data_IF_753977059395
#
_entry.id   IF_753977059395
#
_cell.length_a   1.000
_cell.length_b   1.000
_cell.length_c   1.000
_cell.angle_alpha   90.00
_cell.angle_beta   90.00
_cell.angle_gamma   90.00
#
_symmetry.space_group_name_H-M   'P 1'
#
loop_
_entity.id
_entity.type
_entity.pdbx_description
1 polymer ?
#
# COMPACT_ATOMS: atom_id res chain seq x y z
N UNK A 1 -25.74 12.89 3.84
CA UNK A 1 -25.04 12.37 4.66
C UNK A 1 -25.71 10.43 5.35
N UNK A 2 -27.13 10.65 4.96
CA UNK A 2 -27.76 9.21 5.18
C UNK A 2 -27.41 8.00 4.33
N UNK A 3 -27.34 9.12 3.08
CA UNK A 3 -26.74 7.70 1.88
C UNK A 3 -25.27 7.65 2.47
N UNK A 4 -24.67 8.81 2.42
CA UNK A 4 -23.16 8.46 2.57
C UNK A 4 -22.79 7.10 3.80
N UNK A 5 -23.57 7.14 4.86
CA UNK A 5 -23.95 6.61 6.10
C UNK A 5 -24.46 4.96 5.44
N UNK A 6 -25.20 4.53 4.53
CA UNK A 6 -25.65 3.46 4.33
C UNK A 6 -24.46 2.82 3.54
N UNK A 7 -23.87 3.58 2.90
CA UNK A 7 -23.34 3.17 1.47
C UNK A 7 -22.05 2.47 2.32
N UNK A 8 -21.84 3.35 3.84
CA UNK A 8 -20.37 2.41 4.15
C UNK A 8 -21.06 1.49 5.07
N UNK A 9 -22.12 0.90 5.32
CA UNK A 9 -22.95 -0.04 6.40
C UNK A 9 -22.59 -1.22 5.32
N UNK A 10 -22.09 -1.06 4.13
CA UNK A 10 -21.69 -2.28 3.37
C UNK A 10 -20.63 -2.26 3.30
N UNK A 11 -19.31 -1.63 4.06
CA UNK A 11 -18.00 -1.72 3.85
C UNK A 11 -17.90 -2.27 4.99
N UNK A 12 -16.21 -3.14 4.92
CA UNK A 12 -15.54 -3.37 6.07
C UNK A 12 -15.50 -2.48 7.14
N UNK A 13 -15.69 -2.81 8.23
CA UNK A 13 -14.67 -2.01 9.42
C UNK A 13 -13.67 -1.70 9.62
N UNK A 14 -13.58 -0.48 10.03
CA UNK A 14 -11.94 -0.45 10.08
C UNK A 14 -10.91 -1.28 10.86
N UNK A 15 -11.42 -2.08 12.08
CA UNK A 15 -10.92 -3.03 12.40
C UNK A 15 -10.61 -4.09 11.38
N UNK A 16 -11.61 -4.62 10.82
CA UNK A 16 -11.04 -5.64 9.47
C UNK A 16 -10.18 -5.45 8.42
N UNK A 17 -10.03 -3.91 8.44
CA UNK A 17 -9.27 -3.25 7.42
C UNK A 17 -8.18 -3.65 8.14
N UNK A 18 -7.61 -3.10 9.32
CA UNK A 18 -6.20 -3.65 9.70
C UNK A 18 -6.11 -4.72 10.02
N UNK A 19 -6.61 -5.71 10.68
CA UNK A 19 -6.73 -7.20 10.57
C UNK A 19 -6.43 -7.43 9.00
N UNK A 20 -6.33 -6.71 7.83
CA UNK A 20 -6.39 -7.62 6.98
C UNK A 20 -4.73 -7.19 6.22
N UNK A 21 -4.80 -5.47 6.52
CA UNK A 21 -3.16 -5.16 6.36
C UNK A 21 -2.03 -5.99 7.16
N UNK A 22 -2.84 -6.64 8.47
CA UNK A 22 -1.83 -7.44 9.58
C UNK A 22 -1.14 -8.46 8.48
N UNK A 23 -2.26 -9.17 8.12
CA UNK A 23 -2.03 -10.55 7.34
C UNK A 23 -1.19 -10.12 6.20
N UNK A 24 -1.04 -9.30 5.43
CA UNK A 24 0.01 -8.90 4.46
C UNK A 24 1.51 -8.60 5.46
N UNK A 25 1.45 -8.36 6.44
CA UNK A 25 2.76 -7.94 6.93
C UNK A 25 3.35 -9.31 7.47
N UNK A 26 2.40 -10.05 7.67
CA UNK A 26 2.84 -11.34 8.13
C UNK A 26 3.36 -12.36 7.40
N UNK A 27 2.35 -12.14 5.87
CA UNK A 27 2.88 -13.17 5.13
C UNK A 27 4.41 -12.90 4.63
N UNK A 28 4.35 -11.17 4.03
CA UNK A 28 5.48 -10.67 3.68
C UNK A 28 6.70 -11.31 4.31
N UNK A 29 6.63 -10.90 5.93
CA UNK A 29 7.43 -11.88 6.50
C UNK A 29 8.05 -13.19 6.34
N UNK A 30 6.88 -14.05 6.19
CA UNK A 30 7.08 -15.76 5.52
C UNK A 30 7.48 -15.69 4.62
N UNK A 31 7.25 -15.05 3.47
CA UNK A 31 7.79 -15.08 1.90
C UNK A 31 9.20 -14.71 1.54
N UNK A 32 9.55 -13.74 2.66
CA UNK A 32 10.66 -12.92 2.92
C UNK A 32 11.53 -14.09 3.36
N UNK A 33 11.20 -15.11 4.26
CA UNK A 33 12.66 -15.73 5.02
C UNK A 33 12.39 -17.25 4.17
N UNK A 34 11.25 -17.75 3.38
CA UNK A 34 10.69 -19.24 3.56
C UNK A 34 10.44 -19.16 1.22
N UNK A 35 10.47 -18.08 0.79
CA UNK A 35 9.56 -18.09 -0.90
C UNK A 35 11.59 -17.92 -1.44
N UNK A 36 11.58 -18.89 -2.19
CA UNK A 36 12.82 -18.86 -3.38
C UNK A 36 12.77 -17.55 -3.83
N UNK A 37 11.52 -17.15 -4.58
CA UNK A 37 11.73 -15.81 -4.92
C UNK A 37 12.01 -14.95 -4.49
N UNK A 38 10.92 -14.27 -3.25
CA UNK A 38 10.95 -13.41 -2.52
C UNK A 38 11.85 -13.04 -2.00
N UNK A 39 13.00 -14.07 -1.33
CA UNK A 39 13.82 -14.16 0.05
C UNK A 39 15.00 -13.47 -1.03
N UNK A 40 15.27 -13.36 -2.24
CA UNK A 40 16.32 -13.28 -3.08
C UNK A 40 16.14 -11.50 -3.86
N UNK A 41 14.91 -11.22 -3.72
CA UNK A 41 14.43 -10.01 -4.43
C UNK A 41 15.29 -8.74 -4.06
N UNK A 42 15.47 -7.42 -4.31
CA UNK A 42 16.70 -6.34 -3.88
C UNK A 42 15.35 -5.48 -4.32
N UNK A 43 15.77 -3.89 -3.74
CA UNK A 43 14.76 -3.12 -3.81
C UNK A 43 15.34 -2.77 -5.66
N UNK A 44 16.46 -2.98 -5.95
CA UNK A 44 17.10 -2.60 -7.52
C UNK A 44 16.01 -3.76 -8.34
N UNK A 45 15.74 -5.06 -8.23
CA UNK A 45 15.17 -6.20 -8.49
C UNK A 45 13.62 -5.77 -8.60
N UNK A 46 13.28 -4.98 -7.81
CA UNK A 46 11.82 -5.03 -7.87
C UNK A 46 11.62 -3.80 -8.57
N UNK A 47 12.71 -2.76 -8.83
CA UNK A 47 12.07 -1.53 -9.07
C UNK A 47 11.61 -1.67 -10.74
N UNK A 48 11.69 -2.08 -11.64
CA UNK A 48 10.84 -2.32 -13.26
C UNK A 48 9.41 -2.99 -13.08
N UNK A 49 9.50 -4.13 -12.05
CA UNK A 49 7.86 -4.87 -12.03
C UNK A 49 7.06 -3.25 -11.34
N UNK A 50 7.79 -2.97 -10.24
CA UNK A 50 6.88 -2.02 -10.11
C UNK A 50 6.29 -0.86 -10.53
N UNK A 51 6.70 0.03 -11.59
CA UNK A 51 6.62 0.24 -12.99
C UNK A 51 5.75 0.01 -13.62
N UNK A 52 5.88 -1.31 -13.80
CA UNK A 52 5.05 -1.97 -14.50
C UNK A 52 3.53 -1.96 -14.06
N UNK A 53 3.06 -2.41 -12.65
CA UNK A 53 2.04 -2.42 -11.78
C UNK A 53 1.55 -1.53 -11.59
N UNK A 54 2.28 -0.40 -11.56
CA UNK A 54 1.82 1.34 -11.29
C UNK A 54 0.89 1.68 -12.54
N UNK A 55 1.93 1.01 -13.73
CA UNK A 55 1.64 1.49 -15.21
C UNK A 55 -0.06 0.71 -15.54
N UNK A 56 -0.05 -0.84 -14.85
CA UNK A 56 -1.46 -1.48 -14.99
C UNK A 56 -2.35 -0.49 -14.24
N UNK A 57 -2.25 -0.36 -12.72
CA UNK A 57 -3.48 0.55 -12.32
C UNK A 57 -3.87 1.31 -13.34
N UNK A 58 -2.89 2.15 -13.28
CA UNK A 58 -3.35 3.46 -14.41
C UNK A 58 -4.37 3.05 -15.64
N UNK A 59 -4.14 1.72 -16.01
CA UNK A 59 -5.02 1.46 -17.32
C UNK A 59 -6.15 0.84 -17.19
N UNK A 60 -6.21 0.04 -15.91
CA UNK A 60 -7.44 -0.16 -15.18
C UNK A 60 -8.51 0.88 -14.91
N UNK A 61 -7.66 1.99 -14.27
CA UNK A 61 -8.37 3.14 -13.83
C UNK A 61 -8.85 3.63 -15.05
N UNK A 62 -8.08 3.99 -15.96
CA UNK A 62 -8.67 4.69 -17.39
C UNK A 62 -9.79 4.09 -18.12
N UNK A 63 -10.40 2.41 -17.68
CA UNK A 63 -11.00 2.09 -18.24
C UNK A 63 -11.96 1.61 -17.22
N UNK A 64 -12.02 2.27 -16.19
CA UNK A 64 -13.32 2.23 -14.90
C UNK A 64 -13.58 0.55 -15.05
N UNK A 65 -12.40 -0.04 -14.60
CA UNK A 65 -12.60 -1.78 -14.04
C UNK A 65 -12.57 -1.77 -12.75
N UNK A 66 -13.55 -2.10 -12.42
CA UNK A 66 -13.53 -1.77 -10.28
C UNK A 66 -12.64 -3.03 -10.31
N UNK A 67 -13.28 -4.42 -10.44
CA UNK A 67 -12.48 -5.55 -10.41
C UNK A 67 -11.13 -5.31 -10.62
N UNK A 68 -10.61 -4.85 -11.80
CA UNK A 68 -9.01 -4.61 -12.40
C UNK A 68 -8.49 -3.78 -11.03
N UNK A 69 -9.25 -2.80 -10.91
CA UNK A 69 -9.07 -1.51 -10.31
C UNK A 69 -8.05 -1.99 -8.59
N UNK A 70 -9.02 -2.62 -8.54
CA UNK A 70 -9.01 -3.60 -7.08
C UNK A 70 -7.89 -4.33 -6.82
N UNK A 71 -7.21 -5.32 -8.21
CA UNK A 71 -6.77 -5.84 -7.99
C UNK A 71 -5.07 -5.51 -7.89
N UNK A 72 -5.25 -4.30 -9.14
CA UNK A 72 -4.10 -3.66 -9.27
C UNK A 72 -3.68 -2.81 -8.50
N UNK A 73 -4.42 -2.11 -7.83
CA UNK A 73 -4.14 -1.88 -6.14
C UNK A 73 -3.40 -2.73 -5.01
N UNK A 74 -3.77 -3.89 -5.22
CA UNK A 74 -2.89 -5.18 -4.35
C UNK A 74 -1.87 -5.14 -4.85
N UNK A 75 -1.51 -5.34 -6.17
CA UNK A 75 -0.28 -5.14 -6.72
C UNK A 75 0.74 -4.39 -6.29
N UNK A 76 -0.01 -3.26 -5.88
CA UNK A 76 1.36 -1.97 -5.95
C UNK A 76 1.39 -2.24 -4.68
N UNK A 77 0.17 -2.56 -3.81
CA UNK A 77 0.52 -2.55 -2.43
C UNK A 77 1.53 -3.58 -1.38
N UNK A 78 1.71 -4.09 -2.10
CA UNK A 78 2.51 -5.44 -2.43
C UNK A 78 3.74 -5.03 -2.38
N UNK A 79 4.36 -4.05 -3.64
CA UNK A 79 5.88 -3.82 -3.35
C UNK A 79 5.97 -2.97 -2.38
N UNK A 80 4.90 -2.07 -2.00
CA UNK A 80 5.20 -1.04 -0.74
C UNK A 80 5.46 -1.85 0.45
N UNK A 81 4.66 -2.80 0.71
CA UNK A 81 4.99 -3.55 1.53
C UNK A 81 6.40 -4.47 1.31
N UNK A 82 6.66 -4.90 0.43
CA UNK A 82 8.25 -5.25 0.50
C UNK A 82 8.79 -4.51 0.12
N UNK A 83 9.15 -3.29 -0.48
CA UNK A 83 10.21 -2.29 -0.12
C UNK A 83 10.38 -1.78 1.68
N UNK A 84 9.28 -1.75 2.15
CA UNK A 84 9.40 -1.49 3.83
C UNK A 84 10.44 -2.93 4.79
N UNK A 85 9.54 -4.30 4.14
CA UNK A 85 10.02 -5.61 4.71
C UNK A 85 11.86 -5.21 4.43
N UNK A 86 11.91 -4.68 3.08
CA UNK A 86 13.48 -5.23 2.91
C UNK A 86 14.09 -3.74 3.59
N UNK A 87 13.72 -2.72 3.68
CA UNK A 87 14.36 -1.54 4.58
C UNK A 87 14.37 -2.05 5.96
N UNK A 88 13.23 -2.70 6.50
CA UNK A 88 14.08 -3.12 7.74
C UNK A 88 14.80 -3.94 8.11
N UNK A 89 15.33 -5.14 6.99
CA UNK A 89 16.12 -6.17 7.41
C UNK A 89 17.66 -5.29 7.46
N UNK A 90 18.12 -4.11 7.04
CA UNK A 90 18.94 -3.03 7.65
C UNK A 90 18.69 -2.24 8.90
N UNK A 91 17.46 -2.26 8.67
CA UNK A 91 17.47 -1.15 9.99
C UNK A 91 16.85 0.33 9.68
N UNK A 92 17.22 0.21 8.38
CA UNK A 92 16.73 1.91 7.60
C UNK A 92 15.51 2.20 7.81
N UNK A 93 14.21 1.40 7.85
CA UNK A 93 12.96 2.13 8.02
C UNK A 93 11.97 1.16 8.00
N UNK A 94 10.72 0.66 7.99
CA UNK A 94 9.86 0.00 8.06
C UNK A 94 8.61 0.32 7.77
N UNK A 95 7.78 -0.29 7.74
CA UNK A 95 6.43 -0.11 7.22
C UNK A 95 5.33 1.33 8.15
N UNK A 96 5.81 1.45 9.51
CA UNK A 96 5.21 2.36 10.41
C UNK A 96 5.76 3.36 10.11
N UNK A 97 7.41 3.19 9.53
CA UNK A 97 7.66 5.25 9.22
C UNK A 97 7.13 5.25 7.68
N UNK A 98 7.14 4.31 7.31
CA UNK A 98 6.34 5.12 5.72
C UNK A 98 5.16 5.70 6.36
N UNK A 99 4.02 4.92 6.80
CA UNK A 99 3.32 5.26 6.92
C UNK A 99 3.22 6.66 8.14
N UNK A 100 3.49 7.23 9.28
CA UNK A 100 3.91 8.27 10.15
C UNK A 100 4.68 9.22 8.87
N UNK A 101 5.34 8.87 8.11
CA UNK A 101 5.75 10.02 7.36
C UNK A 101 4.64 10.68 6.41
N UNK A 102 3.77 9.65 5.51
CA UNK A 102 2.85 10.16 4.99
C UNK A 102 1.72 10.48 5.94
N UNK A 103 1.60 10.11 7.38
CA UNK A 103 0.58 10.85 7.94
C UNK A 103 0.84 12.21 8.51
N UNK A 104 2.29 12.40 8.57
CA UNK A 104 2.77 13.81 9.20
C UNK A 104 2.21 15.03 7.88
N UNK A 105 2.99 14.28 6.54
CA UNK A 105 2.65 15.38 5.04
C UNK A 105 0.83 15.75 5.36
N UNK A 106 0.09 14.48 5.26
CA UNK A 106 -1.55 14.82 5.42
C UNK A 106 -1.81 15.57 6.50
N UNK A 107 -0.92 15.57 7.25
CA UNK A 107 -1.35 16.71 8.76
C UNK A 107 -1.41 18.12 8.70
N UNK A 108 0.11 18.13 8.17
CA UNK A 108 0.10 19.57 7.96
C UNK A 108 -0.54 19.63 6.73
N UNK A 109 -0.56 19.52 5.98
CA UNK A 109 -1.52 19.95 4.58
C UNK A 109 -2.93 20.25 5.50
N UNK A 110 -3.64 19.74 5.71
CA UNK A 110 -4.84 19.74 6.43
C UNK A 110 -4.89 20.95 7.75
N UNK A 111 -3.89 21.06 8.75
CA UNK A 111 -3.63 21.84 9.13
C UNK A 111 -3.77 23.52 8.74
N UNK A 112 -2.97 23.26 7.98
CA UNK A 112 -2.89 24.81 6.95
C UNK A 112 -4.32 25.63 6.01
N UNK A 113 -5.10 24.34 6.24
CA UNK A 113 -6.16 24.69 5.61
C UNK A 113 -6.05 24.57 4.03
N UNK A 114 -5.83 25.29 3.02
CA UNK A 114 -5.24 25.23 1.58
C UNK A 114 -3.90 25.15 1.25
N UNK A 115 -3.10 25.07 2.24
CA UNK A 115 -1.81 24.97 2.04
C UNK A 115 -1.32 24.17 0.69
N UNK A 116 -0.90 24.38 -0.34
CA UNK A 116 -1.22 24.02 -1.51
C UNK A 116 -0.41 22.40 -1.08
N UNK A 117 -0.79 21.48 -2.00
CA UNK A 117 -0.84 20.41 -2.24
C UNK A 117 0.85 19.27 -2.59
N UNK A 118 1.55 20.62 -2.70
CA UNK A 118 3.15 20.12 -2.96
C UNK A 118 3.90 19.12 -2.32
#
# INVERSE_FOLDING_TARGET
>A
MCNFALKYNNMHTREEKMQAFGRLLDIMDELREKCPWDSVQTNDSLRQNTIEEVYELCDAIMKDNKADICKELGDVLLHVVFYAKIGSETGDYDIKDDCDKLWEKLNYRDQDGNRSAK
#
